data_IF_902817209516
#
_entry.id   IF_902817209516
#
_cell.length_a   1.000
_cell.length_b   1.000
_cell.length_c   1.000
_cell.angle_alpha   90.00
_cell.angle_beta   90.00
_cell.angle_gamma   90.00
#
_symmetry.space_group_name_H-M   'P 1'
#
loop_
_entity.id
_entity.type
_entity.pdbx_description
1 polymer ?
#
# COMPACT_ATOMS: atom_id res chain seq x y z
N UNK A 1 -11.73 23.39 -32.31
CA UNK A 1 -10.41 22.42 -32.50
C UNK A 1 -10.09 21.83 -31.46
N UNK A 2 -9.82 20.65 -31.94
CA UNK A 2 -9.77 19.40 -30.13
C UNK A 2 -8.01 19.28 -30.09
N UNK A 3 -7.82 19.78 -28.88
CA UNK A 3 -6.32 19.60 -28.08
C UNK A 3 -6.44 18.43 -27.92
N UNK A 4 -5.02 18.41 -28.84
CA UNK A 4 -4.22 17.01 -28.64
C UNK A 4 -3.53 16.61 -27.49
N UNK A 5 -4.15 15.44 -26.60
CA UNK A 5 -3.71 14.92 -25.85
C UNK A 5 -2.59 14.76 -25.74
N UNK A 6 -1.06 15.47 -25.21
CA UNK A 6 -0.22 15.50 -24.95
C UNK A 6 0.30 13.69 -24.24
N UNK A 7 0.54 12.92 -24.60
CA UNK A 7 1.04 11.18 -24.32
C UNK A 7 2.34 11.56 -23.88
N UNK A 8 2.42 11.77 -22.17
CA UNK A 8 3.85 10.99 -21.78
C UNK A 8 4.37 9.60 -21.32
N UNK A 9 5.15 9.41 -21.77
CA UNK A 9 5.37 8.34 -21.67
C UNK A 9 6.04 8.12 -20.43
N UNK A 10 5.97 6.76 -19.48
CA UNK A 10 6.89 6.88 -18.04
C UNK A 10 7.74 5.79 -18.14
N UNK A 11 8.94 5.66 -18.08
CA UNK A 11 9.88 4.58 -17.95
C UNK A 11 10.01 4.30 -16.22
N UNK A 12 9.96 2.75 -16.32
CA UNK A 12 10.33 2.57 -15.05
C UNK A 12 12.08 1.59 -14.99
N UNK A 13 12.54 1.28 -14.00
CA UNK A 13 13.97 0.35 -13.85
C UNK A 13 14.01 0.15 -12.37
N UNK A 14 14.10 -1.11 -12.08
CA UNK A 14 14.69 -1.56 -10.45
C UNK A 14 16.13 -2.01 -10.58
N UNK A 15 17.20 -1.69 -10.01
CA UNK A 15 18.09 -2.20 -9.72
C UNK A 15 18.53 -2.47 -8.10
N UNK A 16 19.39 -3.57 -8.03
CA UNK A 16 19.84 -4.16 -6.94
C UNK A 16 20.64 -3.31 -6.59
N UNK A 17 20.65 -3.05 -5.00
CA UNK A 17 21.80 -2.49 -3.98
C UNK A 17 22.92 -3.21 -3.42
N UNK A 18 24.32 -2.76 -2.83
CA UNK A 18 24.61 -3.85 -2.22
C UNK A 18 24.20 -4.10 -0.82
N UNK A 19 23.31 -4.97 0.17
CA UNK A 19 22.89 -5.07 1.33
C UNK A 19 23.51 -4.30 2.32
N UNK A 20 23.12 -3.54 2.72
CA UNK A 20 23.30 -3.08 4.49
C UNK A 20 24.38 -1.63 3.68
N UNK A 21 24.48 -1.44 2.45
CA UNK A 21 25.18 -0.34 2.01
C UNK A 21 24.18 1.22 1.46
N UNK A 22 24.75 2.46 2.31
CA UNK A 22 24.05 3.89 1.25
C UNK A 22 24.66 3.93 0.06
N UNK A 23 23.59 4.51 -0.14
CA UNK A 23 24.07 5.08 -2.09
C UNK A 23 24.36 5.83 -1.74
N UNK A 24 25.83 6.71 -2.12
CA UNK A 24 25.69 8.07 -1.65
C UNK A 24 25.62 8.63 -2.88
N UNK A 25 25.72 8.07 -4.28
CA UNK A 25 25.77 9.37 -5.48
C UNK A 25 25.01 8.38 -6.47
N UNK A 26 24.11 8.17 -7.09
CA UNK A 26 23.85 7.90 -8.78
C UNK A 26 24.07 9.13 -9.81
N UNK A 27 24.88 8.17 -10.72
CA UNK A 27 24.84 9.14 -11.98
C UNK A 27 24.26 8.39 -13.02
N UNK A 28 23.28 9.05 -14.01
CA UNK A 28 22.87 8.67 -14.94
C UNK A 28 22.64 9.90 -16.47
N UNK A 29 22.58 8.86 -17.51
CA UNK A 29 22.52 9.84 -18.58
C UNK A 29 21.39 9.00 -19.68
N UNK A 30 20.65 10.24 -19.93
CA UNK A 30 19.86 9.84 -20.94
C UNK A 30 20.52 9.86 -22.64
N UNK A 31 20.07 8.69 -23.33
CA UNK A 31 20.73 8.29 -24.61
C UNK A 31 19.54 7.98 -25.69
N UNK A 32 19.39 9.06 -26.86
CA UNK A 32 18.30 8.97 -27.52
C UNK A 32 19.01 8.89 -28.39
N UNK A 33 18.61 7.42 -29.02
CA UNK A 33 19.00 7.33 -30.63
C UNK A 33 17.61 6.89 -31.71
N UNK A 34 17.88 7.32 -33.10
CA UNK A 34 17.39 7.10 -34.17
C UNK A 34 15.54 7.63 -33.78
N UNK A 35 15.85 9.47 -33.73
CA UNK A 35 14.73 10.00 -33.43
C UNK A 35 14.94 11.23 -34.22
N UNK A 36 13.44 12.02 -34.84
CA UNK A 36 13.18 13.12 -34.93
C UNK A 36 12.23 13.99 -33.95
N UNK A 37 12.77 15.10 -33.67
CA UNK A 37 11.86 15.95 -32.49
C UNK A 37 12.17 16.12 -31.83
N UNK A 38 11.80 17.28 -30.76
CA UNK A 38 12.36 17.56 -29.53
C UNK A 38 11.42 16.65 -28.23
N UNK A 39 12.64 16.52 -27.46
CA UNK A 39 12.54 15.36 -25.86
C UNK A 39 12.02 15.87 -25.17
N UNK A 40 11.03 15.84 -24.44
CA UNK A 40 10.72 17.01 -22.99
C UNK A 40 11.27 15.62 -21.59
N UNK A 41 12.20 16.38 -21.12
CA UNK A 41 12.24 15.02 -20.08
C UNK A 41 12.21 15.68 -18.72
N UNK A 42 11.30 15.44 -17.68
CA UNK A 42 10.64 16.74 -16.37
C UNK A 42 11.07 15.99 -15.52
N UNK A 43 11.27 14.62 -14.91
CA UNK A 43 12.29 14.40 -13.96
C UNK A 43 12.13 12.91 -13.47
N UNK A 44 13.43 12.58 -12.92
CA UNK A 44 14.45 11.10 -12.34
C UNK A 44 13.45 11.60 -10.58
N UNK A 45 12.96 10.08 -10.43
CA UNK A 45 12.36 9.86 -9.53
C UNK A 45 12.89 8.53 -8.92
N UNK A 46 13.50 8.37 -7.95
CA UNK A 46 14.66 7.37 -7.08
C UNK A 46 14.00 6.97 -5.78
N UNK A 47 13.94 5.85 -5.45
CA UNK A 47 13.09 5.26 -4.61
C UNK A 47 13.40 3.98 -4.20
N UNK A 48 13.38 3.70 -2.66
CA UNK A 48 14.25 2.36 -2.34
C UNK A 48 12.51 1.66 -2.10
N UNK A 49 13.16 0.28 -3.06
CA UNK A 49 11.92 -0.36 -3.02
C UNK A 49 11.84 -1.25 -4.33
N UNK A 50 11.12 -2.82 -4.25
CA UNK A 50 10.79 -3.30 -5.40
C UNK A 50 9.52 -2.56 -6.48
N UNK A 51 8.97 -2.25 -6.54
CA UNK A 51 8.41 -1.02 -7.17
C UNK A 51 8.04 0.63 -7.12
N UNK A 52 7.61 1.05 -7.91
CA UNK A 52 7.69 2.61 -7.69
C UNK A 52 5.92 2.92 -7.82
N UNK A 53 6.29 3.46 -6.27
CA UNK A 53 4.88 3.40 -5.73
C UNK A 53 4.16 4.87 -6.39
N UNK A 54 4.50 5.70 -6.77
CA UNK A 54 4.13 6.92 -7.30
C UNK A 54 3.71 7.92 -6.81
N UNK A 55 4.44 7.90 -5.60
CA UNK A 55 4.21 9.43 -4.64
C UNK A 55 5.50 9.86 -5.11
N UNK A 56 5.62 11.19 -5.05
CA UNK A 56 7.14 12.34 -4.22
C UNK A 56 7.41 11.94 -3.18
N UNK A 57 8.99 12.01 -3.06
CA UNK A 57 9.01 11.90 -1.20
C UNK A 57 9.67 13.22 -0.98
N UNK A 58 8.83 13.26 0.13
CA UNK A 58 8.82 14.49 0.56
C UNK A 58 9.97 14.58 1.13
N UNK A 59 10.86 15.54 0.43
CA UNK A 59 12.28 16.29 0.63
C UNK A 59 12.85 16.78 1.63
N UNK A 60 11.95 17.13 2.61
CA UNK A 60 12.05 18.40 3.65
C UNK A 60 11.27 17.67 4.84
N UNK A 61 10.36 16.80 4.63
CA UNK A 61 9.30 16.38 6.13
C UNK A 61 9.08 14.97 6.16
N UNK A 62 9.80 14.24 6.85
CA UNK A 62 9.35 13.16 7.73
C UNK A 62 8.02 13.30 7.89
N UNK A 63 7.31 12.61 7.48
CA UNK A 63 6.04 12.14 8.18
C UNK A 63 6.24 11.03 9.53
N UNK A 64 5.29 12.35 10.30
CA UNK A 64 5.30 11.34 11.77
C UNK A 64 4.23 10.99 11.80
N UNK A 65 4.38 9.73 12.52
CA UNK A 65 2.43 9.16 13.14
C UNK A 65 2.03 9.37 13.93
N UNK A 66 0.80 10.28 14.12
CA UNK A 66 0.21 10.41 15.40
C UNK A 66 0.03 9.76 16.38
N UNK A 67 0.34 10.74 17.45
CA UNK A 67 1.07 10.05 18.80
C UNK A 67 -0.28 10.60 19.67
N UNK A 68 -0.65 9.89 20.99
CA UNK A 68 -1.42 10.03 22.04
C UNK A 68 -0.78 11.32 22.85
N UNK A 69 -1.22 11.59 24.04
CA UNK A 69 -0.63 12.57 24.97
C UNK A 69 0.30 11.64 25.84
N UNK A 70 0.80 10.90 25.95
CA UNK A 70 1.41 9.91 26.41
C UNK A 70 2.99 9.70 25.35
N UNK A 71 2.68 9.97 24.02
CA UNK A 71 3.93 9.85 23.11
C UNK A 71 3.64 8.39 22.37
N UNK A 72 2.57 7.83 22.35
CA UNK A 72 2.02 7.02 22.04
C UNK A 72 1.52 7.00 20.69
N UNK A 73 2.28 5.96 19.78
CA UNK A 73 1.79 6.05 18.03
C UNK A 73 0.19 4.86 18.28
N UNK A 74 -1.06 6.41 17.95
CA UNK A 74 -2.17 5.97 17.74
C UNK A 74 -2.48 5.20 16.57
N UNK A 75 -3.06 3.76 16.58
CA UNK A 75 -2.99 2.70 15.94
C UNK A 75 -5.03 3.18 15.79
N UNK A 76 -5.58 3.52 14.04
CA UNK A 76 -6.18 3.21 13.87
C UNK A 76 -7.01 1.68 13.23
N UNK A 77 -7.28 0.71 13.68
CA UNK A 77 -7.95 -0.28 13.40
C UNK A 77 -9.26 -0.20 12.85
N UNK A 78 -9.98 -0.03 11.79
CA UNK A 78 -11.22 0.18 11.00
C UNK A 78 -11.84 -1.09 10.74
N UNK A 79 -12.74 -1.20 10.77
CA UNK A 79 -13.73 -2.36 10.20
C UNK A 79 -13.25 -3.53 10.85
N UNK A 80 -13.68 -3.98 11.90
CA UNK A 80 -13.90 -5.63 12.34
C UNK A 80 -14.74 -6.08 11.73
N UNK A 81 -14.87 -6.93 10.52
CA UNK A 81 -16.11 -7.73 9.92
C UNK A 81 -15.70 -9.09 9.54
N UNK A 82 -17.04 -9.46 9.50
CA UNK A 82 -16.94 -10.80 8.85
C UNK A 82 -16.91 -10.89 7.28
N UNK A 83 -15.33 -11.16 6.58
CA UNK A 83 -15.57 -11.90 4.81
C UNK A 83 -15.80 -12.33 4.72
N UNK A 84 -17.19 -13.01 3.75
CA UNK A 84 -16.97 -13.94 2.61
C UNK A 84 -17.18 -13.92 1.78
N UNK A 85 -15.99 -14.67 1.00
CA UNK A 85 -16.11 -14.80 -0.63
C UNK A 85 -15.05 -13.65 -1.22
N UNK A 86 -15.61 -13.55 -2.25
CA UNK A 86 -15.17 -12.16 -2.73
C UNK A 86 -16.14 -11.10 -2.26
N UNK A 87 -15.37 -9.63 -1.63
CA UNK A 87 -16.18 -8.27 -1.40
C UNK A 87 -15.27 -7.45 -1.57
N UNK A 88 -15.95 -6.71 -1.77
CA UNK A 88 -15.52 -5.07 -2.09
C UNK A 88 -15.74 -4.34 -1.01
N UNK A 89 -14.69 -3.55 -0.31
CA UNK A 89 -15.08 -2.86 1.21
C UNK A 89 -14.04 -1.50 1.02
N UNK A 90 -14.80 -0.54 1.89
CA UNK A 90 -14.29 0.90 1.55
C UNK A 90 -13.57 1.16 2.95
N UNK A 91 -12.79 1.24 3.37
CA UNK A 91 -11.38 1.59 4.26
C UNK A 91 -11.61 2.95 4.23
N UNK A 92 -11.86 3.86 5.77
CA UNK A 92 -12.07 5.36 5.79
C UNK A 92 -10.09 5.20 6.25
N UNK A 93 -9.51 6.31 5.44
CA UNK A 93 -8.54 7.46 5.63
C UNK A 93 -9.04 8.92 6.21
N UNK A 94 -9.62 8.64 7.13
CA UNK A 94 -10.20 9.73 7.99
C UNK A 94 -9.79 10.26 9.36
N UNK A 95 -9.46 10.87 9.92
CA UNK A 95 -9.71 11.67 11.33
C UNK A 95 -11.26 12.30 11.36
N UNK A 96 -11.28 11.79 12.53
CA UNK A 96 -12.73 12.92 12.62
C UNK A 96 -12.84 14.24 12.99
N UNK A 97 -13.73 14.53 11.77
CA UNK A 97 -13.80 16.10 11.59
C UNK A 97 -14.20 16.79 12.14
N UNK A 98 -14.30 16.70 13.58
CA UNK A 98 -14.06 17.50 14.98
C UNK A 98 -12.61 17.69 15.32
N UNK A 99 -11.59 16.85 14.56
CA UNK A 99 -10.35 16.91 14.95
C UNK A 99 -9.06 17.98 13.89
N UNK A 100 -9.87 17.58 12.38
CA UNK A 100 -9.20 18.13 11.26
C UNK A 100 -10.16 18.09 10.28
N UNK A 101 -10.61 19.40 10.52
CA UNK A 101 -11.76 19.61 9.41
C UNK A 101 -11.35 20.12 7.65
N UNK A 102 -10.01 20.43 7.44
CA UNK A 102 -9.56 20.61 6.51
C UNK A 102 -9.04 19.58 5.98
N UNK A 103 -9.80 18.75 4.73
CA UNK A 103 -9.60 17.56 3.97
C UNK A 103 -8.59 17.35 3.27
N UNK A 104 -7.40 18.61 2.82
CA UNK A 104 -6.42 18.81 2.29
C UNK A 104 -5.10 18.01 3.00
N UNK A 105 -5.27 18.78 4.03
CA UNK A 105 -4.05 18.14 5.41
C UNK A 105 -3.97 16.51 5.67
N UNK A 106 -5.12 15.87 4.78
CA UNK A 106 -5.10 14.40 5.15
C UNK A 106 -4.16 13.83 3.87
N UNK A 107 -3.21 13.50 4.20
CA UNK A 107 -2.49 12.33 3.62
C UNK A 107 -2.48 10.56 2.79
N UNK A 108 -1.89 10.34 1.62
CA UNK A 108 -2.13 8.97 1.72
C UNK A 108 -1.33 8.13 2.54
N UNK A 109 -1.80 6.92 3.08
CA UNK A 109 -1.33 6.18 4.24
C UNK A 109 -1.00 5.19 3.41
N UNK A 110 -0.50 3.71 4.41
CA UNK A 110 -0.30 2.30 4.18
C UNK A 110 -1.50 1.63 4.77
N UNK A 111 -1.94 0.74 4.11
CA UNK A 111 -3.17 -0.02 4.51
C UNK A 111 -2.60 -1.37 5.24
N UNK A 112 -2.97 -1.71 6.55
CA UNK A 112 -2.35 -3.30 6.84
C UNK A 112 -3.77 -4.00 7.16
N UNK A 113 -3.30 -5.26 6.74
CA UNK A 113 -4.66 -5.79 6.69
C UNK A 113 -4.65 -7.02 7.84
N UNK A 114 -5.13 -7.22 8.46
CA UNK A 114 -4.92 -8.38 9.62
C UNK A 114 -6.50 -9.13 9.17
N UNK A 115 -6.22 -10.83 8.95
CA UNK A 115 -7.11 -11.41 9.01
C UNK A 115 -6.91 -12.77 9.40
N UNK A 116 -8.09 -12.75 10.52
CA UNK A 116 -8.26 -14.01 10.85
C UNK A 116 -8.96 -15.06 10.21
N UNK A 117 -8.58 -16.19 9.50
CA UNK A 117 -9.63 -17.36 8.86
C UNK A 117 -10.11 -17.84 9.89
N UNK A 118 -11.48 -18.27 9.44
CA UNK A 118 -12.60 -19.05 10.31
C UNK A 118 -12.55 -20.51 9.33
N UNK A 119 -11.88 -20.25 8.05
CA UNK A 119 -12.17 -22.03 7.42
C UNK A 119 -10.70 -22.06 6.95
N UNK A 120 -10.66 -22.98 6.33
CA UNK A 120 -9.24 -23.57 5.46
C UNK A 120 -9.72 -22.55 3.83
N UNK A 121 -8.34 -22.23 3.80
CA UNK A 121 -7.81 -22.00 2.27
C UNK A 121 -6.86 -22.20 1.29
N UNK A 122 -6.91 -22.42 0.20
CA UNK A 122 -5.93 -23.22 -0.38
C UNK A 122 -4.87 -22.73 -1.01
N UNK A 123 -3.93 -22.95 -1.49
CA UNK A 123 -3.11 -22.43 -2.22
C UNK A 123 -3.17 -21.13 -3.10
N UNK A 124 -2.93 -19.85 -2.85
CA UNK A 124 -3.27 -18.61 -2.97
C UNK A 124 -4.81 -18.18 -2.81
N UNK A 125 -5.41 -18.78 -2.35
CA UNK A 125 -6.74 -18.57 -1.37
C UNK A 125 -7.05 -17.26 -1.05
N UNK A 126 -6.27 -16.33 -0.95
CA UNK A 126 -6.16 -15.25 -0.17
C UNK A 126 -5.53 -14.07 -0.81
N UNK A 127 -6.46 -13.43 -1.50
CA UNK A 127 -6.14 -11.78 -2.73
C UNK A 127 -6.87 -11.08 -2.18
N UNK A 128 -5.76 -9.56 -2.17
CA UNK A 128 -6.42 -8.40 -2.03
C UNK A 128 -5.80 -7.72 -3.12
N UNK A 129 -6.91 -6.59 -3.83
CA UNK A 129 -6.41 -5.69 -4.79
C UNK A 129 -7.24 -4.54 -4.32
N UNK A 130 -6.59 -3.59 -4.89
CA UNK A 130 -6.49 -2.09 -4.97
C UNK A 130 -7.90 -2.04 -6.10
N UNK A 131 -8.86 -0.78 -6.20
CA UNK A 131 -10.30 -0.42 -6.91
C UNK A 131 -9.25 -1.01 -8.38
N UNK A 132 -10.83 -1.67 -9.61
CA UNK A 132 -10.58 -2.23 -10.21
C UNK A 132 -9.30 -3.58 -10.60
N UNK A 133 -8.85 -3.65 -9.59
CA UNK A 133 -8.02 -5.16 -8.87
C UNK A 133 -6.79 -4.68 -9.92
N UNK A 134 -6.28 -3.77 -9.06
CA UNK A 134 -4.83 -3.16 -9.55
C UNK A 134 -3.96 -3.66 -8.27
N UNK A 135 -2.51 -3.70 -8.03
CA UNK A 135 -1.93 -3.65 -7.12
C UNK A 135 -2.58 -4.81 -5.74
N UNK A 136 -1.95 -5.95 -6.87
CA UNK A 136 -2.73 -6.92 -6.15
C UNK A 136 -1.47 -7.58 -5.05
N UNK A 137 -1.94 -8.46 -3.97
CA UNK A 137 -1.09 -8.73 -3.27
C UNK A 137 -1.84 -10.52 -2.66
N UNK A 138 -1.17 -11.71 -3.10
CA UNK A 138 -1.76 -12.99 -3.03
C UNK A 138 -1.02 -13.51 -2.45
N UNK A 139 -1.42 -14.56 -1.31
CA UNK A 139 -0.63 -15.27 -0.23
C UNK A 139 -0.82 -16.63 -0.78
N UNK A 140 0.59 -17.23 -0.74
CA UNK A 140 0.60 -18.29 -1.39
C UNK A 140 0.54 -19.59 -0.45
N UNK A 141 1.03 -19.70 0.40
CA UNK A 141 0.27 -20.92 1.41
C UNK A 141 -0.98 -21.53 1.39
N UNK A 142 -1.13 -22.50 1.52
CA UNK A 142 -1.95 -23.37 1.75
C UNK A 142 -2.63 -22.59 3.71
N UNK A 143 -4.04 -22.63 4.03
CA UNK A 143 -4.10 -22.10 5.50
C UNK A 143 -5.21 -22.44 6.05
N UNK A 144 -4.95 -22.84 7.22
CA UNK A 144 -6.22 -23.54 8.01
C UNK A 144 -6.76 -22.27 8.41
N UNK A 145 -8.27 -22.99 9.13
CA UNK A 145 -9.13 -22.33 10.31
C UNK A 145 -8.39 -21.53 11.04
N UNK A 146 -8.54 -20.49 11.98
CA UNK A 146 -7.40 -19.84 13.16
C UNK A 146 -6.44 -19.29 12.56
N UNK A 147 -5.82 -19.53 11.70
CA UNK A 147 -4.53 -18.85 11.13
C UNK A 147 -4.83 -17.89 11.22
N UNK A 148 -3.81 -16.59 11.40
CA UNK A 148 -3.71 -15.30 11.51
C UNK A 148 -3.13 -14.78 10.05
N UNK A 149 -3.18 -14.13 9.60
CA UNK A 149 -2.52 -13.38 8.05
C UNK A 149 -2.48 -11.62 8.43
N UNK A 150 -0.98 -11.34 8.62
CA UNK A 150 -0.91 -9.61 8.71
C UNK A 150 -0.52 -9.71 7.04
N UNK A 151 -0.57 -8.83 6.93
CA UNK A 151 -0.33 -8.17 5.43
C UNK A 151 0.02 -6.60 6.15
N UNK A 152 1.40 -6.54 6.41
CA UNK A 152 1.80 -4.73 6.86
C UNK A 152 2.23 -4.13 5.55
N UNK A 153 1.59 -3.12 4.93
CA UNK A 153 1.84 -1.93 4.23
C UNK A 153 3.31 -1.44 4.68
N UNK A 154 3.22 -1.02 6.26
CA UNK A 154 3.92 0.05 6.67
C UNK A 154 5.27 -0.90 6.94
N UNK A 155 5.46 -1.94 7.11
CA UNK A 155 6.02 -2.93 7.63
C UNK A 155 6.68 -3.20 6.34
N UNK A 156 6.30 -3.19 5.27
CA UNK A 156 6.37 -4.11 4.10
C UNK A 156 6.55 -5.37 3.75
N UNK A 157 6.14 -6.04 5.14
CA UNK A 157 6.28 -7.81 5.32
C UNK A 157 4.81 -8.28 5.08
N UNK A 158 4.62 -9.76 5.19
CA UNK A 158 3.53 -10.60 5.40
C UNK A 158 3.90 -11.58 6.66
N UNK A 159 3.18 -11.54 7.65
CA UNK A 159 3.33 -12.56 8.97
C UNK A 159 1.89 -13.49 8.62
N UNK A 160 2.09 -15.08 9.08
CA UNK A 160 1.24 -15.78 9.42
C UNK A 160 1.95 -16.20 10.37
N UNK A 161 0.70 -16.04 11.45
CA UNK A 161 0.76 -16.63 12.87
C UNK A 161 1.86 -16.36 13.50
N UNK A 162 2.03 -14.57 13.22
CA UNK A 162 3.33 -13.82 13.81
C UNK A 162 4.81 -13.93 13.20
N UNK A 163 4.99 -15.10 12.40
CA UNK A 163 6.05 -15.44 11.91
C UNK A 163 6.04 -15.18 10.32
N UNK A 164 7.63 -14.55 9.89
CA UNK A 164 7.66 -13.47 8.81
C UNK A 164 7.58 -14.45 7.65
N UNK A 165 6.64 -14.27 6.22
CA UNK A 165 7.43 -15.15 5.03
C UNK A 165 7.63 -14.25 3.67
N UNK A 166 8.14 -14.92 3.09
CA UNK A 166 8.52 -14.65 1.50
C UNK A 166 7.19 -14.89 0.83
N UNK A 167 6.38 -16.18 1.35
CA UNK A 167 5.84 -16.67 0.22
C UNK A 167 4.45 -15.75 0.41
N UNK A 168 4.58 -14.81 -0.83
CA UNK A 168 3.31 -13.82 -1.57
C UNK A 168 4.43 -13.42 -2.52
N UNK A 169 3.06 -12.91 -3.39
CA UNK A 169 3.35 -12.20 -4.49
C UNK A 169 2.73 -11.04 -4.98
N UNK A 170 3.08 -9.97 -5.13
CA UNK A 170 2.09 -8.74 -5.51
C UNK A 170 2.87 -7.16 -4.56
N UNK A 171 1.90 -6.53 -4.43
CA UNK A 171 2.07 -5.07 -4.01
C UNK A 171 1.32 -4.82 -2.27
N UNK A 172 2.11 -4.20 -1.65
CA UNK A 172 1.12 -3.38 -0.53
C UNK A 172 0.24 -2.62 -0.90
N UNK A 173 -0.67 -2.27 -0.22
CA UNK A 173 -1.34 -1.27 -0.46
C UNK A 173 -1.48 0.10 0.08
N UNK A 174 -1.36 0.81 -0.42
CA UNK A 174 -2.03 2.23 0.22
C UNK A 174 -3.66 2.77 0.15
N UNK A 175 -4.00 3.58 1.56
CA UNK A 175 -4.80 4.33 1.36
C UNK A 175 -5.44 5.71 1.20
N UNK A 176 -6.01 5.96 -0.05
CA UNK A 176 -5.71 7.34 -0.36
C UNK A 176 -6.44 8.14 0.66
N UNK A 177 -6.50 9.47 0.79
CA UNK A 177 -7.04 10.12 1.50
C UNK A 177 -8.70 10.16 1.42
N UNK A 178 -9.25 10.09 2.65
CA UNK A 178 -10.83 10.07 2.55
C UNK A 178 -10.85 9.00 2.55
N UNK A 179 -10.84 7.83 1.47
CA UNK A 179 -11.33 6.31 1.70
C UNK A 179 -10.11 5.67 0.47
N UNK A 180 -10.05 4.69 0.87
CA UNK A 180 -9.57 3.18 -0.27
C UNK A 180 -10.65 2.30 -0.41
N UNK A 181 -10.83 2.01 -1.55
CA UNK A 181 -11.66 0.99 -1.96
C UNK A 181 -10.82 -0.15 -2.24
N UNK A 182 -11.05 -1.73 -1.32
CA UNK A 182 -10.25 -2.97 -1.93
C UNK A 182 -11.09 -3.86 -2.15
N UNK A 183 -10.73 -4.79 -2.81
CA UNK A 183 -11.30 -5.89 -3.54
C UNK A 183 -10.73 -6.97 -2.41
N UNK A 184 -11.59 -7.93 -1.50
CA UNK A 184 -10.52 -9.30 -0.83
C UNK A 184 -11.42 -10.52 -1.52
N UNK A 185 -10.17 -11.19 -1.84
CA UNK A 185 -11.19 -12.70 -2.02
C UNK A 185 -10.67 -13.85 -1.45
N UNK A 186 -11.76 -14.76 -0.82
CA UNK A 186 -11.18 -15.61 0.28
C UNK A 186 -11.62 -16.89 -0.15
N UNK A 187 -10.78 -17.96 -0.57
CA UNK A 187 -11.31 -19.14 -1.59
C UNK A 187 -11.34 -19.82 -0.56
N UNK A 188 -12.29 -21.12 -0.27
CA UNK A 188 -12.46 -22.36 0.44
C UNK A 188 -12.12 -23.42 -0.45
N UNK A 189 -11.62 -24.26 0.42
CA UNK A 189 -10.44 -25.70 0.20
C UNK A 189 -10.87 -26.12 -1.21
N UNK A 190 -12.18 -26.05 -1.80
CA UNK A 190 -12.71 -26.55 -2.69
C UNK A 190 -12.54 -25.23 -4.12
N UNK A 191 -11.84 -23.98 -3.76
CA UNK A 191 -11.41 -22.99 -4.96
C UNK A 191 -12.69 -22.07 -5.12
N UNK A 192 -13.96 -22.51 -4.55
CA UNK A 192 -15.16 -21.59 -4.84
C UNK A 192 -15.29 -20.43 -4.50
N UNK A 193 -14.41 -19.18 -4.20
CA UNK A 193 -14.69 -18.20 -3.61
C UNK A 193 -15.92 -18.19 -1.88
N UNK A 194 -15.68 -19.29 -1.62
CA UNK A 194 -16.38 -19.20 -0.34
C UNK A 194 -16.00 -19.55 1.07
N UNK A 195 -14.60 -18.82 0.60
CA UNK A 195 -13.48 -18.56 2.34
C UNK A 195 -14.23 -17.48 2.79
N UNK A 196 -13.91 -18.01 4.34
CA UNK A 196 -14.32 -16.67 5.83
C UNK A 196 -13.31 -16.38 6.51
N UNK A 197 -13.42 -15.03 6.93
CA UNK A 197 -12.02 -14.75 7.55
C UNK A 197 -12.88 -13.58 8.28
N UNK A 198 -12.29 -13.13 9.53
CA UNK A 198 -12.23 -11.80 10.45
C UNK A 198 -11.34 -10.68 9.91
N UNK A 199 -11.88 -9.79 8.81
CA UNK A 199 -10.74 -8.50 8.63
C UNK A 199 -10.47 -7.51 9.63
N UNK A 200 -9.62 -7.00 10.08
CA UNK A 200 -9.12 -5.64 10.30
C UNK A 200 -8.20 -4.64 9.70
N UNK A 201 -8.35 -3.92 9.48
CA UNK A 201 -7.54 -2.76 7.96
C UNK A 201 -7.30 -1.59 8.96
N UNK A 202 -5.90 -1.59 9.38
CA UNK A 202 -4.93 -0.44 10.24
C UNK A 202 -4.74 0.47 8.89
N UNK A 203 -5.28 2.02 9.14
CA UNK A 203 -4.20 2.66 8.53
C UNK A 203 -3.44 3.69 8.71
N UNK A 204 -2.26 3.55 8.23
CA UNK A 204 -1.20 4.53 9.33
C UNK A 204 -1.26 5.96 8.65
N UNK A 205 -1.79 6.37 9.66
CA UNK A 205 -2.40 7.82 9.42
C UNK A 205 -0.93 9.17 9.72
N UNK A 206 -0.90 9.14 8.99
CA UNK A 206 0.30 9.77 9.03
C UNK A 206 -0.34 11.95 8.62
N UNK A 207 0.45 12.95 9.09
CA UNK A 207 -0.22 14.07 8.94
C UNK A 207 0.94 14.83 8.19
N UNK A 208 0.68 16.01 6.92
CA UNK A 208 1.27 16.62 6.23
C UNK A 208 2.19 17.40 7.06
N UNK A 209 3.34 17.34 7.09
CA UNK A 209 4.34 18.61 7.21
C UNK A 209 3.58 19.76 6.21
N UNK A 210 3.41 21.00 7.00
CA UNK A 210 3.79 21.91 6.06
C UNK A 210 4.45 23.10 7.22
N UNK A 211 5.34 23.24 7.22
CA UNK A 211 6.05 24.18 8.65
C UNK A 211 5.79 23.42 9.85
N UNK A 212 6.15 22.10 9.81
CA UNK A 212 6.38 21.37 11.18
C UNK A 212 5.38 21.82 12.51
N UNK A 213 4.66 21.71 12.52
CA UNK A 213 3.33 21.91 13.50
C UNK A 213 2.31 20.64 13.56
N UNK A 214 2.24 19.83 14.69
CA UNK A 214 1.09 19.95 15.58
C UNK A 214 1.87 20.47 17.31
N UNK A 215 1.87 21.45 17.63
CA UNK A 215 1.18 21.66 18.61
C UNK A 215 0.17 20.85 19.43
#
# INVERSE_FOLDING_TARGET
MWMKKEFWTRYFFTFQVTPNRKVTRIDYRFVMNDCEGTAWLTDLMLQIGRAASGYVPANKEFLQRERDGAGTVIRRKHYNGVIRGKRKIAVPNREAVSREKDLAKRVTGGVDFHLALTRNTPQEGIRFAHQHGQRQLIVSPPLSANDQVMLSATKRRVEINEQMTQEYSGNFHTCPAGFGIYQVELDDERGAGRGAGQLVCEVDMWLKGRGGERL
#
